data_IF_876022791345
#
_entry.id   IF_876022791345
#
_cell.length_a   1.000
_cell.length_b   1.000
_cell.length_c   1.000
_cell.angle_alpha   90.00
_cell.angle_beta   90.00
_cell.angle_gamma   90.00
#
_symmetry.space_group_name_H-M   'P 1'
#
loop_
_entity.id
_entity.type
_entity.pdbx_description
1 polymer ?
#
# COMPACT_ATOMS: atom_id res chain seq x y z
N UNK A 1 10.56 17.54 16.44
CA UNK A 1 10.12 16.54 16.86
C UNK A 1 9.87 16.06 14.77
N UNK A 2 10.28 15.45 14.20
CA UNK A 2 10.21 14.76 12.76
C UNK A 2 9.73 13.28 12.92
N UNK A 3 9.07 13.02 11.75
CA UNK A 3 8.53 11.99 11.51
C UNK A 3 8.83 11.46 10.06
N UNK A 4 9.82 10.81 9.86
CA UNK A 4 10.25 10.54 8.59
C UNK A 4 10.28 9.43 8.31
N UNK A 5 9.70 8.86 6.64
CA UNK A 5 9.40 7.26 6.48
C UNK A 5 10.53 7.61 4.99
N UNK A 6 11.75 6.32 5.57
CA UNK A 6 12.91 6.23 4.22
C UNK A 6 13.22 7.63 3.76
N UNK A 7 13.78 8.57 5.39
CA UNK A 7 14.41 9.57 5.46
C UNK A 7 13.67 10.66 4.74
N UNK A 8 12.28 10.71 4.31
CA UNK A 8 11.30 11.87 3.66
C UNK A 8 10.36 12.03 4.85
N UNK A 9 10.62 13.56 5.19
CA UNK A 9 9.64 13.85 6.31
C UNK A 9 8.21 14.39 5.73
N UNK A 10 7.53 13.18 6.24
CA UNK A 10 6.44 13.38 6.09
C UNK A 10 5.10 14.77 6.08
N UNK A 11 5.94 15.86 7.37
CA UNK A 11 5.55 16.82 7.25
C UNK A 11 5.45 17.90 5.74
N UNK A 12 6.70 17.78 5.38
CA UNK A 12 7.49 18.60 3.93
C UNK A 12 7.11 17.96 2.86
N UNK A 13 7.21 16.55 2.82
CA UNK A 13 6.40 15.90 1.96
C UNK A 13 5.01 16.30 1.09
N UNK A 14 4.16 15.49 2.25
CA UNK A 14 3.01 15.66 2.19
C UNK A 14 1.78 16.45 2.74
N UNK A 15 2.52 17.16 4.05
CA UNK A 15 1.63 17.93 4.89
C UNK A 15 0.97 17.08 5.96
N UNK A 16 1.46 15.81 6.43
CA UNK A 16 0.64 15.01 7.50
C UNK A 16 1.28 15.64 8.29
N UNK A 17 0.61 16.23 9.93
CA UNK A 17 1.58 16.12 10.87
C UNK A 17 1.02 14.58 11.68
N UNK A 18 1.72 14.73 12.78
CA UNK A 18 1.00 13.15 13.67
C UNK A 18 1.19 13.75 15.15
N UNK A 19 0.16 13.36 15.79
CA UNK A 19 -0.32 14.14 16.89
C UNK A 19 0.08 13.14 18.18
N UNK A 20 -0.06 11.86 17.79
CA UNK A 20 -0.09 10.47 18.75
C UNK A 20 0.96 9.78 17.68
N UNK A 21 2.20 9.33 18.79
CA UNK A 21 3.37 8.37 18.65
C UNK A 21 3.31 7.26 19.42
N UNK A 22 2.90 7.67 20.87
CA UNK A 22 2.91 6.96 22.42
C UNK A 22 3.15 5.53 21.94
N UNK A 23 2.19 4.54 20.73
CA UNK A 23 2.58 3.53 20.69
C UNK A 23 3.89 3.21 20.09
N UNK A 24 4.54 4.08 19.61
CA UNK A 24 5.91 3.42 19.21
C UNK A 24 6.85 2.73 20.05
N UNK A 25 6.44 3.27 21.34
CA UNK A 25 7.18 3.00 22.72
C UNK A 25 6.68 1.57 23.36
N UNK A 26 5.63 0.79 22.81
CA UNK A 26 5.25 -0.32 23.46
C UNK A 26 6.33 -1.38 23.48
N UNK A 27 6.46 -1.94 24.35
CA UNK A 27 7.44 -2.94 24.80
C UNK A 27 6.98 -4.07 23.97
N UNK A 28 7.13 -5.19 23.17
CA UNK A 28 7.30 -6.33 21.94
C UNK A 28 7.07 -7.25 23.21
N UNK A 29 5.99 -7.83 22.94
CA UNK A 29 5.96 -9.56 23.66
C UNK A 29 7.25 -10.42 23.09
N UNK A 30 7.77 -11.50 23.74
CA UNK A 30 8.77 -12.38 23.56
C UNK A 30 8.37 -13.49 22.75
N UNK A 31 8.36 -13.48 22.10
CA UNK A 31 7.89 -15.34 21.66
C UNK A 31 8.70 -16.43 22.29
N UNK A 32 7.27 -16.48 23.18
CA UNK A 32 7.73 -17.84 23.73
C UNK A 32 7.66 -19.02 22.53
N UNK A 33 8.95 -19.63 22.08
CA UNK A 33 9.03 -21.08 21.67
C UNK A 33 9.36 -21.98 22.98
N UNK A 34 8.78 -23.20 22.84
CA UNK A 34 8.69 -23.80 24.50
C UNK A 34 8.88 -25.10 23.40
N UNK A 35 9.90 -25.94 24.49
CA UNK A 35 10.23 -27.36 24.08
C UNK A 35 9.69 -28.58 25.05
N UNK A 36 8.62 -29.25 24.57
CA UNK A 36 8.40 -30.06 25.62
C UNK A 36 9.15 -31.69 25.49
N UNK A 37 9.94 -31.70 26.76
CA UNK A 37 10.43 -33.13 26.55
C UNK A 37 9.85 -34.10 26.20
N UNK A 38 10.12 -34.96 25.54
CA UNK A 38 9.60 -36.48 24.93
C UNK A 38 8.88 -37.10 26.41
N UNK A 39 9.56 -37.25 27.50
CA UNK A 39 9.10 -37.89 28.89
C UNK A 39 7.92 -37.30 29.39
N UNK A 40 7.94 -35.75 28.94
CA UNK A 40 6.92 -34.61 29.61
C UNK A 40 7.07 -34.67 30.85
N UNK A 41 8.24 -34.85 31.06
CA UNK A 41 8.99 -34.16 32.35
C UNK A 41 9.44 -32.95 32.62
N UNK A 42 8.80 -31.62 31.44
CA UNK A 42 8.69 -30.39 32.05
C UNK A 42 8.49 -30.09 30.64
N UNK A 43 8.70 -28.46 30.68
CA UNK A 43 8.79 -27.50 28.74
C UNK A 43 10.02 -26.53 29.22
N UNK A 44 10.93 -26.72 28.35
CA UNK A 44 12.17 -25.40 27.92
C UNK A 44 11.82 -24.37 27.78
N UNK A 45 12.59 -23.37 28.15
CA UNK A 45 12.19 -22.17 27.23
C UNK A 45 13.35 -22.06 26.17
N UNK A 46 12.87 -22.22 24.81
CA UNK A 46 14.36 -21.96 23.91
C UNK A 46 15.22 -20.80 24.47
N UNK A 47 16.15 -20.66 25.08
CA UNK A 47 17.16 -19.50 25.47
C UNK A 47 18.15 -18.91 24.40
N UNK A 48 18.65 -19.85 23.39
CA UNK A 48 19.55 -19.41 22.48
C UNK A 48 18.77 -18.56 20.70
N UNK A 49 17.68 -18.02 21.41
CA UNK A 49 17.65 -17.05 19.75
C UNK A 49 15.51 -16.88 20.65
N UNK A 50 16.30 -15.86 21.73
CA UNK A 50 14.93 -14.84 21.83
C UNK A 50 14.18 -13.85 20.73
N UNK A 51 13.61 -14.36 20.13
CA UNK A 51 12.41 -14.02 19.24
C UNK A 51 11.44 -13.26 19.69
N UNK A 52 11.17 -11.53 19.36
CA UNK A 52 10.39 -11.11 19.38
C UNK A 52 8.66 -10.91 18.68
N UNK A 53 7.39 -10.89 19.11
CA UNK A 53 6.46 -10.65 18.37
C UNK A 53 6.34 -8.84 17.85
N UNK A 54 5.95 -8.63 16.51
CA UNK A 54 5.63 -7.21 15.99
C UNK A 54 4.61 -6.75 16.33
N UNK A 55 5.27 -5.51 16.81
CA UNK A 55 4.65 -4.40 17.13
C UNK A 55 3.46 -4.14 16.31
N UNK A 56 2.06 -3.74 16.36
CA UNK A 56 1.49 -3.13 15.76
C UNK A 56 0.96 -1.76 16.30
N UNK A 57 1.26 -0.68 15.20
CA UNK A 57 1.36 0.90 16.36
C UNK A 57 0.31 1.52 15.75
N UNK A 58 -0.33 2.56 16.06
CA UNK A 58 -1.23 3.57 15.20
C UNK A 58 -1.07 5.21 15.78
N UNK A 59 -0.46 5.61 14.37
CA UNK A 59 -0.15 6.99 14.42
C UNK A 59 -1.06 8.00 14.20
N UNK A 60 -1.60 8.39 15.18
CA UNK A 60 -2.96 9.27 15.32
C UNK A 60 -2.25 10.55 14.08
N UNK A 61 -2.94 11.05 13.20
CA UNK A 61 -2.01 11.93 11.77
C UNK A 61 -3.55 12.92 11.57
N UNK A 62 -3.19 14.36 11.09
CA UNK A 62 -3.95 14.98 10.39
C UNK A 62 -2.95 15.88 9.22
N UNK A 63 -3.95 16.29 8.06
CA UNK A 63 -3.52 16.97 6.97
C UNK A 63 -4.66 18.42 7.07
N UNK A 64 -4.02 19.79 6.89
CA UNK A 64 -4.37 20.90 6.67
C UNK A 64 -4.14 21.18 5.30
N UNK A 65 -5.63 21.79 4.48
CA UNK A 65 -5.22 22.08 3.30
C UNK A 65 -6.52 23.23 2.99
N UNK A 66 -6.87 24.42 2.38
CA UNK A 66 -7.63 24.88 1.70
C UNK A 66 -8.70 24.27 1.14
N UNK A 67 -9.02 22.79 0.56
CA UNK A 67 -10.36 22.11 0.60
C UNK A 67 -10.18 20.95 0.36
N UNK A 68 -11.02 19.75 1.07
CA UNK A 68 -11.14 18.80 1.80
C UNK A 68 -10.33 17.43 0.17
N UNK A 69 -10.71 17.85 -0.92
CA UNK A 69 -10.03 17.35 -2.24
C UNK A 69 -8.32 16.77 -2.16
N UNK A 70 -8.05 18.37 -1.34
CA UNK A 70 -6.39 19.04 -1.76
C UNK A 70 -5.90 17.77 -0.63
N UNK A 71 -6.65 18.11 0.50
CA UNK A 71 -5.91 16.89 1.71
C UNK A 71 -6.25 15.24 1.29
N UNK A 72 -7.13 14.95 0.51
CA UNK A 72 -7.34 13.58 0.13
C UNK A 72 -5.98 13.44 -0.99
N UNK A 73 -5.92 14.50 -1.48
CA UNK A 73 -4.99 14.05 -3.03
C UNK A 73 -3.38 13.93 -2.04
N UNK A 74 -3.57 14.47 -1.34
CA UNK A 74 -1.88 13.99 -0.76
C UNK A 74 -1.89 12.93 0.24
N UNK A 75 -2.84 12.31 0.84
CA UNK A 75 -3.41 11.29 1.54
C UNK A 75 -3.10 10.35 0.69
N UNK A 76 -3.74 10.22 -0.35
CA UNK A 76 -3.75 9.22 -1.62
C UNK A 76 -2.26 9.50 -2.12
N UNK A 77 -1.78 10.11 -2.49
CA UNK A 77 0.25 10.52 -3.05
C UNK A 77 0.69 9.82 -1.53
N UNK A 78 0.53 9.96 -0.48
CA UNK A 78 1.36 9.14 0.83
C UNK A 78 1.19 7.65 0.38
N UNK A 79 -0.41 7.12 0.74
CA UNK A 79 -0.57 5.93 0.44
C UNK A 79 0.00 4.99 -0.67
N UNK A 80 0.20 5.60 -1.56
CA UNK A 80 0.83 5.09 -3.08
C UNK A 80 1.96 5.17 -2.89
N UNK A 81 2.56 6.42 -2.13
CA UNK A 81 4.16 5.89 -2.08
C UNK A 81 4.36 4.66 -0.87
N UNK A 82 3.82 4.41 0.39
CA UNK A 82 3.95 3.10 0.40
C UNK A 82 3.47 2.25 0.29
N UNK A 83 2.41 2.20 -0.94
CA UNK A 83 2.14 0.96 -1.62
C UNK A 83 2.95 0.47 -2.83
N UNK A 84 3.54 1.80 -3.58
CA UNK A 84 4.35 1.79 -5.31
C UNK A 84 5.43 1.20 -4.72
N UNK A 85 6.70 1.11 -3.40
CA UNK A 85 7.87 1.29 -2.96
C UNK A 85 7.82 0.05 -2.88
N UNK A 86 8.51 -0.56 -3.79
CA UNK A 86 9.45 -2.07 -4.54
C UNK A 86 8.62 -2.96 -4.13
N UNK A 87 7.95 -3.66 -5.19
CA UNK A 87 7.41 -4.92 -5.67
C UNK A 87 8.66 -5.84 -5.40
N UNK A 88 8.86 -6.61 -4.13
CA UNK A 88 10.32 -7.32 -4.94
C UNK A 88 10.68 -7.56 -2.97
N UNK A 89 11.68 -8.57 -2.60
CA UNK A 89 11.98 -9.19 -1.38
C UNK A 89 12.47 -7.42 -0.16
N UNK A 90 11.44 -7.49 0.83
CA UNK A 90 11.13 -6.36 1.32
C UNK A 90 9.28 -6.18 1.20
N UNK A 91 8.65 -6.22 0.80
CA UNK A 91 7.16 -5.93 0.23
C UNK A 91 6.71 -5.08 1.42
N UNK A 92 6.70 -3.76 0.98
CA UNK A 92 5.82 -2.93 2.13
C UNK A 92 6.81 -2.27 3.06
N UNK A 93 7.87 -2.72 3.35
CA UNK A 93 8.65 -2.24 4.81
C UNK A 93 9.43 -1.19 4.24
N UNK A 94 9.50 -0.18 5.63
CA UNK A 94 9.88 1.18 5.44
C UNK A 94 10.64 1.41 6.94
N UNK A 95 11.39 2.32 6.58
CA UNK A 95 12.10 2.57 7.72
C UNK A 95 12.20 4.37 7.92
N UNK A 96 11.22 3.60 9.31
CA UNK A 96 10.80 4.80 10.11
C UNK A 96 11.64 5.29 11.01
N UNK A 97 11.92 6.64 10.80
CA UNK A 97 12.34 7.13 11.71
C UNK A 97 11.99 8.53 12.44
N UNK A 98 12.30 8.94 13.64
CA UNK A 98 11.71 9.75 15.04
C UNK A 98 13.00 10.70 15.18
N UNK A 99 12.75 11.99 14.78
CA UNK A 99 14.46 12.81 14.99
C UNK A 99 13.92 13.42 15.93
N UNK A 100 14.45 13.56 16.85
CA UNK A 100 14.36 14.70 17.61
C UNK A 100 16.37 15.67 18.03
N UNK A 101 16.57 16.82 17.44
CA UNK A 101 17.78 17.48 17.08
C UNK A 101 18.41 16.33 16.50
N UNK A 102 19.35 16.08 17.42
CA UNK A 102 20.53 15.57 16.89
C UNK A 102 20.37 13.67 17.05
N UNK A 103 19.00 13.84 17.53
CA UNK A 103 19.15 11.81 18.15
C UNK A 103 17.93 11.60 16.80
N UNK A 104 18.57 10.23 16.97
CA UNK A 104 17.45 9.62 15.76
C UNK A 104 17.18 8.07 16.13
N UNK A 105 15.79 8.06 16.64
CA UNK A 105 15.52 6.51 16.53
C UNK A 105 14.69 5.86 15.62
N UNK A 106 15.06 5.06 14.57
CA UNK A 106 14.48 4.18 13.95
C UNK A 106 13.82 2.60 13.78
N UNK A 107 12.57 2.04 13.26
CA UNK A 107 12.25 1.28 13.65
C UNK A 107 12.05 0.81 11.57
N UNK A 108 11.61 -0.22 11.92
CA UNK A 108 11.43 -1.14 10.56
C UNK A 108 10.29 -1.55 10.68
N UNK A 109 9.18 -0.92 9.70
CA UNK A 109 7.96 -0.66 9.40
C UNK A 109 7.51 -1.72 8.19
N UNK A 110 6.41 -2.16 8.61
CA UNK A 110 5.54 -2.75 7.51
C UNK A 110 4.14 -1.93 7.85
N UNK A 111 3.45 -1.77 6.51
CA UNK A 111 2.05 -1.13 6.53
C UNK A 111 1.08 -2.68 7.40
N UNK A 112 -0.12 -1.93 7.49
CA UNK A 112 -1.38 -2.13 7.86
C UNK A 112 -2.13 -1.73 7.19
N UNK A 113 -3.27 -2.79 6.54
CA UNK A 113 -4.25 -2.37 5.52
C UNK A 113 -5.15 -1.49 5.74
N UNK A 114 -5.55 -0.44 6.44
CA UNK A 114 -6.57 0.11 7.15
C UNK A 114 -5.70 1.60 7.32
N UNK A 115 -6.22 2.73 6.48
CA UNK A 115 -6.35 4.12 6.79
C UNK A 115 -7.82 4.35 7.00
N UNK A 116 -8.26 4.44 8.51
CA UNK A 116 -9.45 5.15 8.63
C UNK A 116 -9.52 6.97 8.91
N UNK A 117 -10.13 7.63 8.40
CA UNK A 117 -10.46 8.97 7.54
C UNK A 117 -11.60 9.51 8.59
N UNK A 118 -11.48 10.79 9.09
CA UNK A 118 -12.47 11.75 9.23
C UNK A 118 -12.40 13.40 9.07
N UNK A 119 -13.43 13.56 8.47
CA UNK A 119 -12.58 14.99 7.92
C UNK A 119 -13.49 15.99 8.51
N UNK A 120 -13.02 17.11 9.10
CA UNK A 120 -13.50 18.22 9.65
C UNK A 120 -13.52 19.12 8.63
N UNK A 121 -14.92 20.11 8.08
CA UNK A 121 -13.88 21.45 7.39
C UNK A 121 -14.62 22.85 8.24
N UNK A 122 -13.63 23.64 7.72
CA UNK A 122 -14.11 25.28 8.89
C UNK A 122 -13.75 25.87 7.44
N UNK A 123 -14.63 27.08 7.37
CA UNK A 123 -14.98 28.56 6.54
C UNK A 123 -12.94 28.45 5.52
N UNK A 124 -13.30 27.69 4.63
CA UNK A 124 -12.05 27.83 3.81
C UNK A 124 -10.81 27.04 3.90
N UNK A 125 -11.02 26.01 5.39
CA UNK A 125 -10.20 25.04 5.57
C UNK A 125 -10.62 23.56 5.83
N UNK A 126 -10.05 22.48 5.56
CA UNK A 126 -9.99 21.29 5.47
C UNK A 126 -8.98 20.66 6.20
N UNK A 127 -9.60 19.80 7.15
CA UNK A 127 -8.83 19.39 8.37
C UNK A 127 -8.81 17.93 8.34
N UNK A 128 -8.03 17.27 7.71
CA UNK A 128 -8.32 15.44 7.40
C UNK A 128 -7.59 14.93 8.61
N UNK A 129 -7.95 13.89 9.34
CA UNK A 129 -7.89 13.30 10.36
C UNK A 129 -7.63 11.82 9.88
N UNK A 130 -6.79 11.32 10.32
CA UNK A 130 -6.66 9.64 10.04
C UNK A 130 -5.65 8.94 10.74
N UNK A 131 -5.90 7.75 11.19
CA UNK A 131 -4.94 6.78 11.47
C UNK A 131 -4.44 6.17 10.62
N UNK A 132 -2.95 6.29 10.82
CA UNK A 132 -1.48 5.09 10.39
C UNK A 132 -0.98 4.35 11.34
N UNK A 133 -1.90 2.97 11.05
CA UNK A 133 -1.65 1.95 11.39
C UNK A 133 -0.39 1.12 10.62
N UNK A 134 0.52 0.84 11.48
CA UNK A 134 1.95 0.12 10.77
C UNK A 134 2.43 -0.98 11.82
N UNK A 135 3.42 -2.13 11.53
CA UNK A 135 3.57 -3.12 12.36
C UNK A 135 5.17 -2.92 12.19
N UNK A 136 5.62 -2.68 13.60
CA UNK A 136 7.45 -3.21 13.30
C UNK A 136 7.53 -4.18 13.25
N UNK A 137 8.14 -4.65 12.06
CA UNK A 137 8.06 -6.36 11.75
C UNK A 137 9.07 -6.77 12.85
N UNK A 138 10.31 -5.61 13.16
CA UNK A 138 11.05 -6.73 14.12
C UNK A 138 11.87 -5.63 14.87
N UNK A 139 11.37 -5.74 16.10
CA UNK A 139 11.41 -4.37 17.09
C UNK A 139 13.26 -4.96 17.81
N UNK A 140 13.80 -6.16 17.19
CA UNK A 140 15.25 -6.10 17.40
C UNK A 140 16.34 -6.05 16.24
N UNK A 141 16.02 -5.91 15.18
CA UNK A 141 16.78 -5.30 14.08
C UNK A 141 18.02 -4.38 14.25
N UNK A 142 19.43 -4.66 14.02
CA UNK A 142 19.99 -3.99 13.74
C UNK A 142 20.24 -2.45 13.36
N UNK A 143 20.13 -1.35 13.86
CA UNK A 143 20.21 0.12 13.58
C UNK A 143 21.82 0.57 13.50
N UNK A 144 22.00 0.93 12.25
CA UNK A 144 23.24 1.93 12.16
C UNK A 144 22.60 3.19 11.74
N UNK A 145 23.20 4.41 12.04
CA UNK A 145 23.14 5.81 11.53
C UNK A 145 24.41 6.14 10.50
N UNK A 146 23.98 6.61 9.42
CA UNK A 146 25.07 7.23 8.67
C UNK A 146 24.45 8.98 8.43
N UNK A 147 25.87 9.90 8.92
CA UNK A 147 25.49 11.45 9.40
C UNK A 147 25.99 12.02 8.41
N UNK A 148 25.14 12.89 7.93
CA UNK A 148 25.84 13.90 6.78
C UNK A 148 26.75 13.22 5.75
N UNK A 149 26.11 12.26 4.84
CA UNK A 149 26.98 11.64 3.55
C UNK A 149 25.46 11.29 2.83
N UNK A 150 26.91 10.66 1.43
CA UNK A 150 25.84 10.52 0.32
C UNK A 150 26.28 9.19 0.08
N UNK A 151 27.11 8.65 0.95
CA UNK A 151 27.77 7.33 0.74
C UNK A 151 27.35 6.60 2.02
N UNK A 152 27.52 5.45 2.25
CA UNK A 152 27.58 4.05 3.48
C UNK A 152 28.06 3.35 3.18
N UNK A 153 28.76 2.52 3.73
CA UNK A 153 29.64 1.57 3.80
C UNK A 153 29.49 0.75 5.45
N UNK A 154 28.77 -0.67 4.91
CA UNK A 154 28.14 -1.49 5.84
C UNK A 154 29.32 -2.92 6.04
N UNK A 155 29.95 -3.25 7.15
CA UNK A 155 30.54 -4.47 7.30
C UNK A 155 29.96 -5.39 8.16
N UNK A 156 29.18 -6.17 6.45
CA UNK A 156 28.56 -7.43 7.20
C UNK A 156 29.31 -8.50 7.62
N UNK A 157 29.31 -9.29 9.09
CA UNK A 157 29.76 -10.17 9.56
C UNK A 157 29.57 -11.59 9.34
N UNK A 158 27.94 -11.33 9.32
CA UNK A 158 27.43 -12.61 9.68
C UNK A 158 27.33 -13.49 8.26
N UNK A 159 27.63 -15.02 8.38
CA UNK A 159 27.56 -15.57 7.03
C UNK A 159 25.64 -15.99 7.10
N UNK A 160 24.77 -15.66 7.96
CA UNK A 160 23.50 -15.95 7.08
C UNK A 160 23.07 -14.50 6.33
N UNK A 161 21.76 -15.40 5.36
CA UNK A 161 21.57 -14.55 4.07
C UNK A 161 20.48 -13.42 5.44
N UNK A 162 20.79 -12.40 4.57
CA UNK A 162 19.73 -10.89 5.49
C UNK A 162 19.16 -9.59 4.34
N UNK A 163 18.83 -8.68 5.12
CA UNK A 163 18.13 -7.98 4.23
C UNK A 163 18.49 -6.55 5.05
N UNK A 164 19.46 -5.68 3.97
CA UNK A 164 19.40 -4.35 4.36
C UNK A 164 18.67 -3.46 3.83
N UNK A 165 18.07 -2.34 4.42
CA UNK A 165 17.65 -1.36 4.74
C UNK A 165 18.36 0.08 4.62
N UNK A 166 18.56 0.89 3.55
CA UNK A 166 19.65 2.00 3.51
C UNK A 166 19.15 2.94 4.69
N UNK A 167 17.46 2.92 4.34
CA UNK A 167 16.89 4.25 5.23
C UNK A 167 16.03 5.35 4.07
N UNK A 168 16.65 5.24 2.71
CA UNK A 168 16.06 6.17 1.86
C UNK A 168 15.36 5.80 0.74
N UNK A 169 14.64 4.67 1.40
CA UNK A 169 13.90 3.32 0.42
C UNK A 169 14.25 2.51 -0.29
N UNK A 170 15.65 2.50 -0.50
CA UNK A 170 16.61 1.48 -1.24
C UNK A 170 16.43 0.10 -0.17
N UNK A 171 16.51 -1.08 -0.90
CA UNK A 171 17.19 -2.12 0.20
C UNK A 171 17.54 -3.18 -0.82
N UNK A 172 18.76 -4.20 -0.16
CA UNK A 172 19.34 -5.18 -0.96
C UNK A 172 19.65 -6.23 0.14
N UNK A 173 20.07 -7.60 -0.84
CA UNK A 173 19.98 -8.47 -0.35
C UNK A 173 21.62 -8.79 0.18
N UNK A 174 21.47 -9.04 1.42
CA UNK A 174 23.27 -9.59 1.81
C UNK A 174 22.65 -10.77 1.83
N UNK A 175 23.90 -11.68 0.69
CA UNK A 175 23.73 -13.01 0.24
C UNK A 175 24.64 -13.41 1.23
N UNK A 176 25.90 -13.16 2.36
CA UNK A 176 26.93 -13.63 2.61
C UNK A 176 27.57 -12.89 3.66
N UNK A 177 29.23 -13.06 4.04
CA UNK A 177 29.87 -12.13 5.30
C UNK A 177 30.53 -11.09 3.64
N UNK A 178 30.59 -9.97 4.00
CA UNK A 178 30.84 -8.92 2.92
C UNK A 178 31.26 -7.14 3.60
N UNK A 179 31.36 -6.33 2.56
CA UNK A 179 31.29 -5.14 2.66
C UNK A 179 29.93 -4.69 1.63
N UNK A 180 29.48 -4.07 2.44
CA UNK A 180 27.50 -3.39 1.45
C UNK A 180 28.13 -1.99 0.90
N UNK A 181 28.12 -1.57 0.30
CA UNK A 181 28.30 0.10 -0.14
C UNK A 181 26.96 0.55 -0.44
N UNK A 182 26.39 1.48 -0.32
CA UNK A 182 25.22 2.43 -1.38
C UNK A 182 25.53 4.02 -1.15
N UNK A 183 24.79 4.37 -2.39
CA UNK A 183 25.16 5.66 -2.65
C UNK A 183 23.67 6.51 -2.47
N UNK A 184 23.28 7.30 -1.76
CA UNK A 184 22.27 8.01 -1.78
C UNK A 184 22.15 8.84 -2.92
N UNK A 185 20.67 9.52 -3.13
CA UNK A 185 20.28 10.37 -4.18
C UNK A 185 21.16 12.06 -3.46
N UNK A 186 21.51 12.32 -2.40
CA UNK A 186 21.45 13.34 -1.66
C UNK A 186 22.42 12.89 -0.31
N UNK A 187 23.04 14.22 0.30
CA UNK A 187 24.02 14.23 1.53
C UNK A 187 22.68 14.43 2.43
N UNK A 188 22.53 13.39 3.53
CA UNK A 188 21.91 13.42 4.51
C UNK A 188 22.33 12.68 5.85
N UNK A 189 21.69 12.86 6.70
CA UNK A 189 21.62 11.73 7.86
C UNK A 189 20.36 10.22 7.46
N UNK A 190 20.53 9.20 7.58
CA UNK A 190 20.05 8.07 7.33
C UNK A 190 20.10 7.06 8.48
N UNK A 191 19.18 6.60 8.55
CA UNK A 191 19.13 5.25 9.30
C UNK A 191 18.75 4.12 8.32
N UNK A 192 20.18 3.01 8.78
CA UNK A 192 20.01 1.61 7.89
C UNK A 192 20.09 0.73 9.14
N UNK A 193 19.12 0.08 8.66
CA UNK A 193 18.69 -1.79 9.33
C UNK A 193 18.71 -2.65 8.58
N UNK A 194 19.64 -3.52 9.42
CA UNK A 194 19.72 -4.56 9.12
C UNK A 194 18.19 -5.76 9.56
N UNK A 195 17.46 -6.52 8.76
CA UNK A 195 17.08 -7.53 9.56
C UNK A 195 17.39 -8.52 8.94
N UNK A 196 17.90 -9.39 10.15
CA UNK A 196 18.73 -10.83 10.59
C UNK A 196 18.13 -11.84 10.40
N UNK A 197 16.45 -11.86 10.68
CA UNK A 197 15.59 -13.38 11.29
C UNK A 197 14.55 -12.95 9.92
N UNK A 198 14.86 -12.41 8.78
CA UNK A 198 14.08 -12.68 7.24
C UNK A 198 14.89 -13.78 7.04
N UNK A 199 15.36 -14.65 7.48
CA UNK A 199 16.30 -16.28 6.62
C UNK A 199 14.88 -16.67 5.59
N UNK A 200 13.78 -16.36 6.17
CA UNK A 200 12.49 -17.11 5.24
C UNK A 200 11.65 -16.94 4.24
N UNK A 201 11.93 -15.26 4.06
CA UNK A 201 11.83 -14.90 2.79
C UNK A 201 12.52 -15.20 1.53
N UNK A 202 14.04 -15.33 2.00
CA UNK A 202 14.64 -15.28 0.78
C UNK A 202 14.99 -16.75 0.32
N UNK A 203 14.60 -17.96 0.43
CA UNK A 203 14.31 -19.38 -0.15
C UNK A 203 13.74 -19.67 -1.52
N UNK A 204 12.49 -18.76 -1.32
CA UNK A 204 11.32 -18.70 -2.75
C UNK A 204 11.03 -17.39 -2.75
N UNK A 205 10.58 -16.76 -3.94
CA UNK A 205 9.39 -15.41 -3.63
C UNK A 205 8.21 -16.17 -3.03
N UNK A 206 7.53 -15.45 -2.35
CA UNK A 206 6.26 -15.98 -1.58
C UNK A 206 5.35 -16.22 -3.09
N UNK A 207 5.32 -17.65 -3.06
CA UNK A 207 4.33 -17.54 -4.25
C UNK A 207 2.86 -17.12 -3.47
N UNK A 208 2.25 -16.19 -3.85
CA UNK A 208 1.19 -15.06 -3.61
C UNK A 208 -0.06 -15.20 -4.26
N UNK A 209 -0.64 -16.36 -5.03
CA UNK A 209 -1.86 -16.58 -5.73
C UNK A 209 -2.81 -15.31 -5.69
N UNK A 210 -2.98 -14.59 -6.43
CA UNK A 210 -4.18 -13.45 -6.20
C UNK A 210 -4.52 -13.98 -7.57
N UNK A 211 -5.99 -13.33 -7.29
CA UNK A 211 -7.00 -13.28 -7.93
C UNK A 211 -8.27 -12.40 -7.59
N UNK A 212 -9.13 -12.31 -8.97
CA UNK A 212 -9.84 -10.70 -8.86
C UNK A 212 -11.41 -11.33 -9.22
N UNK A 213 -12.41 -11.37 -8.25
CA UNK A 213 -13.98 -12.06 -8.75
C UNK A 213 -14.72 -10.71 -8.93
N UNK A 214 -15.69 -9.83 -9.49
CA UNK A 214 -15.73 -10.96 -10.91
C UNK A 214 -13.97 -10.64 -11.38
N UNK A 215 -13.64 -10.98 -12.58
CA UNK A 215 -12.54 -10.89 -13.44
C UNK A 215 -12.80 -9.96 -14.74
N UNK A 216 -14.43 -9.75 -14.65
CA UNK A 216 -15.12 -9.32 -16.07
C UNK A 216 -15.99 -7.86 -15.53
N UNK A 217 -15.89 -7.00 -15.86
CA UNK A 217 -16.69 -5.81 -15.69
C UNK A 217 -17.69 -5.38 -17.08
N UNK A 218 -18.42 -5.45 -17.29
CA UNK A 218 -18.95 -5.01 -18.18
C UNK A 218 -20.42 -3.77 -18.17
N UNK A 219 -19.72 -2.30 -18.15
CA UNK A 219 -20.77 -1.44 -18.31
C UNK A 219 -21.40 -0.57 -19.54
N UNK A 220 -22.58 -0.16 -19.59
CA UNK A 220 -22.99 0.22 -20.36
C UNK A 220 -22.58 1.51 -20.57
N UNK A 221 -22.72 2.74 -21.28
CA UNK A 221 -22.30 3.39 -21.60
C UNK A 221 -22.04 4.74 -20.29
N UNK A 222 -22.79 4.78 -19.67
CA UNK A 222 -22.88 5.37 -17.97
C UNK A 222 -22.05 5.28 -16.85
N UNK A 223 -21.28 4.43 -17.61
CA UNK A 223 -20.69 3.63 -16.42
C UNK A 223 -20.86 3.32 -15.33
N UNK A 224 -20.87 3.68 -13.79
CA UNK A 224 -21.18 3.33 -12.80
C UNK A 224 -19.57 2.65 -11.79
N UNK A 225 -20.19 2.43 -10.50
CA UNK A 225 -19.17 1.72 -9.73
C UNK A 225 -19.75 0.18 -9.40
N UNK A 226 -18.20 -0.84 -9.14
CA UNK A 226 -18.82 -2.11 -9.53
C UNK A 226 -18.12 -2.40 -8.06
N UNK A 227 -18.59 -3.73 -7.08
CA UNK A 227 -17.49 -4.00 -6.29
C UNK A 227 -16.85 -5.32 -6.61
N UNK A 228 -15.29 -4.88 -6.19
CA UNK A 228 -14.53 -6.37 -6.68
C UNK A 228 -14.20 -7.43 -5.58
N UNK A 229 -14.07 -8.31 -5.09
CA UNK A 229 -13.12 -8.88 -3.96
C UNK A 229 -11.68 -9.42 -4.42
N UNK A 230 -11.14 -8.66 -4.29
CA UNK A 230 -9.08 -9.04 -4.35
C UNK A 230 -8.94 -10.19 -3.29
N UNK A 231 -8.47 -11.37 -3.58
CA UNK A 231 -8.20 -12.40 -3.18
C UNK A 231 -6.91 -12.64 -3.05
N UNK A 232 -5.72 -12.45 -2.03
CA UNK A 232 -4.30 -12.75 -1.97
C UNK A 232 -4.13 -13.11 -0.25
N UNK A 233 -3.08 -13.60 -0.13
CA UNK A 233 -2.50 -13.68 1.14
C UNK A 233 -1.29 -12.76 1.38
N UNK A 234 -0.44 -11.68 0.57
CA UNK A 234 0.21 -10.98 0.46
C UNK A 234 -0.41 -9.43 -0.28
N UNK A 235 0.53 -8.52 -0.17
CA UNK A 235 0.95 -7.47 -0.79
C UNK A 235 0.70 -7.36 -2.04
N UNK A 236 -0.43 -6.30 -2.74
CA UNK A 236 -0.55 -6.52 -4.10
C UNK A 236 -0.62 -5.12 -4.54
N UNK A 237 -0.67 -4.82 -6.44
CA UNK A 237 -0.65 -3.23 -6.36
C UNK A 237 -1.73 -3.92 -8.07
N UNK A 238 -2.18 -2.36 -7.96
CA UNK A 238 -2.55 -2.41 -9.39
C UNK A 238 -2.51 -1.28 -10.34
N UNK A 239 -1.78 -1.72 -11.81
CA UNK A 239 -1.40 -1.51 -12.48
C UNK A 239 -2.12 -1.47 -13.71
N UNK A 240 -1.59 -0.54 -15.02
CA UNK A 240 -2.18 -0.14 -16.11
C UNK A 240 -3.75 0.07 -16.34
N UNK A 241 -4.03 1.03 -14.90
CA UNK A 241 -5.14 1.61 -14.77
C UNK A 241 -5.61 2.60 -15.61
N UNK A 242 -6.79 2.32 -16.91
CA UNK A 242 -7.31 3.11 -17.54
C UNK A 242 -7.64 4.68 -17.20
N UNK A 243 -7.11 5.85 -17.63
CA UNK A 243 -7.62 7.01 -17.73
C UNK A 243 -8.85 7.70 -17.25
N UNK A 244 -10.36 6.66 -18.07
CA UNK A 244 -11.16 6.48 -17.71
C UNK A 244 -12.25 5.60 -16.65
N UNK A 245 -11.40 4.97 -15.68
CA UNK A 245 -11.27 4.31 -14.83
C UNK A 245 -10.53 4.73 -13.64
N UNK A 246 -10.90 4.16 -12.03
CA UNK A 246 -10.34 4.34 -10.50
C UNK A 246 -10.95 3.41 -9.98
N UNK A 247 -10.19 3.08 -9.19
CA UNK A 247 -10.23 2.08 -7.95
C UNK A 247 -10.25 2.76 -6.17
N UNK A 248 -11.46 2.64 -5.49
CA UNK A 248 -11.29 2.97 -4.12
C UNK A 248 -11.77 1.74 -3.58
N UNK A 249 -11.20 2.16 -1.94
CA UNK A 249 -11.39 1.41 -1.30
C UNK A 249 -12.78 1.03 -0.38
N UNK A 250 -13.63 0.51 0.38
CA UNK A 250 -14.58 0.43 1.18
C UNK A 250 -14.30 1.96 2.14
N UNK A 251 -13.54 2.59 2.27
CA UNK A 251 -13.41 3.78 3.03
C UNK A 251 -13.30 5.26 1.76
N UNK A 252 -14.03 4.71 0.91
CA UNK A 252 -13.53 5.67 -0.51
C UNK A 252 -12.77 6.49 -1.26
N UNK A 253 -11.71 6.30 -0.44
CA UNK A 253 -9.94 6.64 -0.78
C UNK A 253 -9.71 5.60 -1.92
N UNK A 254 -9.00 6.89 -2.86
CA UNK A 254 -8.52 6.26 -4.60
C UNK A 254 -7.50 5.28 -3.99
N UNK A 255 -7.37 3.95 -4.55
CA UNK A 255 -6.22 2.90 -4.34
C UNK A 255 -5.53 2.83 -5.34
N UNK A 256 -4.29 2.05 -5.71
CA UNK A 256 -3.77 1.34 -6.33
C UNK A 256 -2.66 0.19 -5.98
N UNK A 257 -3.49 0.01 -4.74
CA UNK A 257 -2.87 -1.46 -4.27
C UNK A 257 -3.50 -1.79 -3.04
N UNK A 258 -3.09 -2.94 -2.31
CA UNK A 258 -4.16 -3.00 -1.24
C UNK A 258 -3.08 -4.28 -0.40
N UNK A 259 -3.76 -4.79 0.95
CA UNK A 259 -3.07 -6.03 1.56
C UNK A 259 -4.01 -7.09 1.66
N UNK A 260 -3.39 -8.22 1.28
CA UNK A 260 -4.53 -9.21 1.52
C UNK A 260 -5.48 -9.14 0.80
N UNK A 261 -6.69 -10.12 1.28
CA UNK A 261 -7.96 -10.18 1.04
C UNK A 261 -8.82 -8.71 0.84
N UNK A 262 -9.63 -7.91 0.12
CA UNK A 262 -9.71 -6.97 0.09
C UNK A 262 -11.36 -6.97 -0.89
N UNK A 263 -12.41 -6.17 -0.50
CA UNK A 263 -13.18 -5.29 -1.40
C UNK A 263 -13.30 -3.98 -1.75
N UNK A 264 -12.86 -3.77 -3.17
CA UNK A 264 -12.82 -2.41 -3.47
C UNK A 264 -14.00 -2.32 -4.27
N UNK A 265 -13.79 -0.74 -4.84
CA UNK A 265 -14.56 -0.32 -5.91
C UNK A 265 -14.27 -0.29 -7.03
N UNK A 266 -14.64 -0.60 -8.20
CA UNK A 266 -13.92 0.46 -9.32
C UNK A 266 -14.77 1.25 -9.98
N UNK A 267 -14.39 2.31 -10.05
CA UNK A 267 -15.57 3.31 -11.07
C UNK A 267 -14.98 3.48 -12.61
N UNK A 268 -16.38 3.58 -13.18
CA UNK A 268 -15.64 3.64 -14.41
C UNK A 268 -16.66 4.83 -14.67
N UNK A 269 -15.85 5.91 -15.56
CA UNK A 269 -16.36 7.26 -16.29
C UNK A 269 -17.70 6.91 -17.32
N UNK A 270 -18.49 7.69 -17.52
CA UNK A 270 -19.35 7.86 -18.86
C UNK A 270 -18.36 7.65 -20.04
N UNK A 271 -19.08 6.80 -20.74
CA UNK A 271 -17.78 6.63 -22.30
C UNK A 271 -18.98 7.74 -23.16
N UNK A 272 -18.34 8.62 -23.79
CA UNK A 272 -18.71 9.81 -24.54
C UNK A 272 -18.08 9.48 -26.15
N UNK A 273 -17.51 8.52 -26.78
CA UNK A 273 -17.61 7.93 -27.77
C UNK A 273 -18.62 7.00 -28.13
N UNK A 274 -18.50 7.02 -29.75
CA UNK A 274 -19.69 5.95 -30.24
C UNK A 274 -18.91 4.50 -30.29
N UNK A 275 -17.62 4.65 -30.21
CA UNK A 275 -17.18 3.40 -29.86
C UNK A 275 -16.82 2.47 -28.41
N UNK A 276 -17.17 1.30 -28.63
CA UNK A 276 -17.11 0.85 -27.68
C UNK A 276 -15.41 0.56 -27.16
N UNK A 277 -15.21 0.84 -25.52
CA UNK A 277 -14.07 0.75 -24.68
C UNK A 277 -13.57 -0.29 -23.92
N UNK A 278 -12.43 -1.18 -23.90
CA UNK A 278 -12.25 -1.69 -23.36
C UNK A 278 -10.46 -1.48 -22.13
N UNK A 279 -10.44 -2.47 -21.20
CA UNK A 279 -9.08 -2.10 -21.04
C UNK A 279 -9.02 -3.21 -19.75
N UNK A 280 -7.34 -4.22 -19.91
CA UNK A 280 -6.95 -4.96 -18.52
C UNK A 280 -6.51 -3.80 -17.97
N UNK A 281 -6.79 -4.54 -16.78
CA UNK A 281 -6.16 -3.53 -15.26
C UNK A 281 -5.89 -5.15 -14.77
N UNK A 282 -4.09 -4.91 -14.14
CA UNK A 282 -3.40 -5.74 -13.41
C UNK A 282 -3.27 -6.00 -12.31
N UNK A 283 -3.64 -6.97 -11.42
CA UNK A 283 -3.34 -7.15 -10.08
C UNK A 283 -1.90 -7.88 -9.67
N UNK A 284 -1.25 -7.22 -9.40
CA UNK A 284 0.35 -8.17 -9.25
C UNK A 284 1.09 -8.14 -7.74
N UNK A 285 1.46 -9.19 -7.46
CA UNK A 285 1.88 -9.48 -6.35
C UNK A 285 3.98 -9.62 -7.02
N UNK A 286 4.22 -9.94 -6.11
CA UNK A 286 5.81 -10.04 -6.67
C UNK A 286 5.88 -11.00 -7.55
N UNK A 287 5.20 -12.42 -7.35
CA UNK A 287 5.04 -13.48 -8.22
C UNK A 287 4.29 -13.75 -9.14
N UNK A 288 2.98 -13.16 -8.95
CA UNK A 288 1.56 -13.24 -10.00
C UNK A 288 1.06 -12.42 -10.21
N UNK A 289 0.37 -12.48 -11.26
CA UNK A 289 -0.75 -11.40 -11.60
C UNK A 289 -1.96 -12.03 -12.27
N UNK A 290 -2.93 -11.02 -11.64
CA UNK A 290 -4.69 -11.57 -12.39
C UNK A 290 -4.76 -9.93 -13.11
N UNK A 291 -5.74 -10.64 -14.00
CA UNK A 291 -6.30 -9.33 -14.75
C UNK A 291 -7.63 -9.66 -14.25
N UNK A 292 -8.49 -7.84 -14.32
CA UNK A 292 -9.69 -7.56 -14.48
C UNK A 292 -9.60 -7.21 -16.18
N UNK A 293 -10.82 -7.22 -16.68
CA UNK A 293 -11.08 -6.95 -17.67
C UNK A 293 -12.40 -6.05 -18.25
N UNK A 294 -12.40 -4.87 -18.11
CA UNK A 294 -13.34 -3.70 -18.16
C UNK A 294 -14.00 -3.33 -19.54
N UNK A 295 -14.90 -3.59 -19.71
CA UNK A 295 -15.93 -3.48 -21.24
C UNK A 295 -16.72 -2.46 -21.27
N UNK A 296 -16.63 -1.52 -21.56
CA UNK A 296 -17.60 -0.17 -21.96
C UNK A 296 -18.64 -0.30 -23.07
N UNK A 297 -19.48 -0.14 -23.17
CA UNK A 297 -19.97 0.01 -24.55
C UNK A 297 -20.47 1.36 -24.45
N UNK A 298 -20.26 1.98 -26.52
CA UNK A 298 -20.21 3.60 -26.92
C UNK A 298 -21.61 4.09 -26.81
N UNK A 299 -21.82 5.37 -27.01
CA UNK A 299 -22.93 6.36 -27.19
C UNK A 299 -23.63 5.52 -28.34
N UNK A 300 -24.73 5.30 -28.62
CA UNK A 300 -25.80 4.38 -29.84
C UNK A 300 -26.43 5.77 -29.40
N UNK A 301 -26.35 6.79 -30.82
CA UNK A 301 -27.48 7.68 -31.44
C UNK A 301 -28.40 7.21 -31.86
N UNK A 302 -29.97 7.73 -31.44
CA UNK A 302 -31.11 7.37 -31.21
C UNK A 302 -31.54 7.66 -32.66
N UNK A 303 -31.19 6.70 -33.71
CA UNK A 303 -32.24 6.90 -34.87
C UNK A 303 -34.02 7.06 -34.36
N UNK A 304 -34.39 8.24 -33.86
CA UNK A 304 -35.89 8.42 -33.49
C UNK A 304 -36.66 8.09 -35.85
N UNK A 305 -37.34 7.22 -35.28
CA UNK A 305 -37.79 6.54 -36.36
C UNK A 305 -38.76 7.78 -36.91
N UNK A 306 -38.92 8.00 -38.36
CA UNK A 306 -40.18 8.92 -38.82
C UNK A 306 -41.06 7.82 -39.22
N UNK A 307 -42.03 7.77 -37.98
CA UNK A 307 -43.36 6.89 -38.77
C UNK A 307 -43.99 7.29 -40.03
N UNK A 308 -43.92 7.03 -40.99
CA UNK A 308 -44.82 7.18 -42.46
C UNK A 308 -45.88 7.64 -42.02
N UNK A 309 -46.92 8.42 -41.94
CA UNK A 309 -48.25 8.61 -41.12
C UNK A 309 -48.64 7.68 -43.21
N UNK A 310 -49.39 6.71 -43.24
CA UNK A 310 -50.10 6.23 -44.21
C UNK A 310 -50.94 6.64 -43.81
N UNK A 311 -51.79 7.53 -44.63
CA UNK A 311 -53.55 7.90 -44.19
C UNK A 311 -54.26 7.11 -44.13
N UNK A 312 -54.85 7.30 -43.04
CA UNK A 312 -56.42 7.38 -42.83
C UNK A 312 -56.95 5.40 -44.26
N UNK A 313 -58.06 5.18 -42.76
CA UNK A 313 -59.15 4.45 -43.46
C UNK A 313 -60.56 4.92 -43.77
N UNK A 314 -61.04 4.77 -44.74
CA UNK A 314 -62.52 4.82 -44.90
C UNK A 314 -63.07 3.62 -45.64
N UNK A 315 -63.88 2.51 -44.52
CA UNK A 315 -64.80 2.12 -44.97
C UNK A 315 -66.32 2.04 -45.18
N UNK A 316 -67.27 2.11 -46.34
CA UNK A 316 -68.22 1.33 -46.50
C UNK A 316 -68.91 2.17 -47.73
N UNK A 317 -69.31 0.44 -48.62
CA UNK A 317 -70.28 0.97 -49.67
C UNK A 317 -71.28 0.35 -49.30
N UNK A 318 -72.61 1.29 -49.49
CA UNK A 318 -74.23 0.97 -49.50
C UNK A 318 -74.49 1.36 -50.75
N UNK A 319 -75.33 0.23 -51.54
CA UNK A 319 -76.51 -0.65 -51.41
C UNK A 319 -76.08 -1.94 -51.56
#
# INVERSE_FOLDING_TARGET
>A
MDILIDNINLLSKWGINVMNYTTLFDIAEEKTEFFEWQDKSGVQKGDTNSRYAPIEIKLECYIVKSTELLAYKELVSFTDYLFYKNVGYGNGVSVLSIVYSTDRLCFLVDRMKHVSTSTNIQAGRAILIFELELRIVNPRAKTFTVSNSDEATINYGNRERSMIYWGDGASELLERAGTYSHTYKAKGDYCVIIDIDKQDYLGTLPDAPISISPDTVNKNRKGGEEELLVTCADDWQIDDIPTWAHFENLAGLTITGGIGNEIIKVFVKENNSHDDRSAEVKFRTVSREAVLTINQSGYIKRTTGVEDRTTGVEVRIVN
#
